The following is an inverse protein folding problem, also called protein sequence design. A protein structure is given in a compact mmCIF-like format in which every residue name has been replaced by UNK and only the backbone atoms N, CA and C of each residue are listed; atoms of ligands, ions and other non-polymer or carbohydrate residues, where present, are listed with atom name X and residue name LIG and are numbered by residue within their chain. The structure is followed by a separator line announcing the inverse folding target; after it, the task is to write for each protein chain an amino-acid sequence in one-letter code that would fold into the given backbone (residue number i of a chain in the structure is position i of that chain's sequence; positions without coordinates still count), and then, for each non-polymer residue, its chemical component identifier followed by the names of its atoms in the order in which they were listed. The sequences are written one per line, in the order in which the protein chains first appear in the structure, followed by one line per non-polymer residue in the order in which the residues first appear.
data_IF_045009374725
#
_entry.id   IF_045009374725
#
_cell.length_a   1.000
_cell.length_b   1.000
_cell.length_c   1.000
_cell.angle_alpha   90.00
_cell.angle_beta   90.00
_cell.angle_gamma   90.00
#
_symmetry.space_group_name_H-M   'P 1'
#
loop_
_entity.id
_entity.type
_entity.pdbx_description
1 polymer ?
#
# COMPACT_ATOMS: atom_id res chain seq x y z
N UNK A 1 18.57 -3.59 -10.35
CA UNK A 1 17.03 -2.83 -10.30
C UNK A 1 16.29 -4.45 -8.92
N UNK A 2 15.55 -3.94 -8.14
CA UNK A 2 14.76 -5.27 -7.60
C UNK A 2 13.14 -6.03 -8.36
N UNK A 3 12.91 -5.16 -9.67
CA UNK A 3 11.50 -5.72 -10.31
C UNK A 3 10.67 -4.51 -10.65
N UNK A 4 9.96 -4.28 -11.13
CA UNK A 4 9.27 -3.60 -11.17
C UNK A 4 8.27 -3.07 -10.45
N UNK A 5 7.77 -1.73 -9.94
CA UNK A 5 6.81 -1.47 -9.03
C UNK A 5 5.73 -0.48 -9.75
N UNK A 6 4.76 -0.51 -9.11
CA UNK A 6 2.76 0.45 -9.31
C UNK A 6 2.73 1.27 -7.99
N UNK A 7 2.53 2.56 -8.89
CA UNK A 7 1.94 3.30 -8.07
C UNK A 7 -0.15 3.33 -7.57
N UNK A 8 -0.38 2.79 -6.66
CA UNK A 8 -1.15 2.17 -6.30
C UNK A 8 -2.30 3.08 -6.19
N UNK A 9 -2.37 4.95 -6.14
CA UNK A 9 -3.48 5.90 -5.43
C UNK A 9 -4.18 5.85 -6.80
N UNK A 10 -3.89 5.37 -7.95
CA UNK A 10 -5.33 5.35 -8.94
C UNK A 10 -6.08 4.34 -8.71
N UNK A 11 -5.88 3.18 -8.38
CA UNK A 11 -5.88 2.10 -8.48
C UNK A 11 -6.99 2.03 -6.95
N UNK A 12 -6.83 2.67 -5.89
CA UNK A 12 -7.60 2.45 -4.74
C UNK A 12 -9.15 2.73 -5.28
N UNK A 13 -10.05 2.08 -4.20
CA UNK A 13 -11.64 2.36 -4.35
C UNK A 13 -12.10 1.39 -3.30
N UNK A 14 -13.61 1.46 -3.04
CA UNK A 14 -14.55 0.73 -1.70
C UNK A 14 -14.45 -0.50 -2.11
N UNK A 15 -14.26 -1.10 -3.23
CA UNK A 15 -14.46 -2.26 -3.89
C UNK A 15 -13.13 -3.32 -3.84
N UNK A 16 -13.21 -4.99 -2.97
CA UNK A 16 -12.18 -6.06 -3.18
C UNK A 16 -12.09 -6.02 -4.78
N UNK A 17 -10.78 -6.08 -4.42
CA UNK A 17 -9.00 -6.17 -4.51
C UNK A 17 -8.74 -5.02 -3.56
N UNK A 18 -9.49 -3.79 -4.22
CA UNK A 18 -8.78 -2.22 -4.33
C UNK A 18 -8.98 -1.60 -3.15
N UNK A 19 -9.55 -1.83 -2.11
CA UNK A 19 -10.10 -1.82 -1.06
C UNK A 19 -9.03 -1.97 0.43
N UNK A 20 -7.95 -2.25 0.23
CA UNK A 20 -7.30 -2.78 1.38
C UNK A 20 -5.73 -3.22 0.23
N UNK A 21 -4.89 -2.40 1.25
CA UNK A 21 -3.24 -2.07 0.93
C UNK A 21 -3.06 -3.81 0.76
N UNK A 22 -3.20 -4.58 1.82
CA UNK A 22 -2.95 -6.30 1.56
C UNK A 22 -3.59 -6.59 0.55
N UNK A 23 -4.94 -6.61 -0.30
CA UNK A 23 -5.71 -7.30 -1.25
C UNK A 23 -5.35 -6.62 -2.46
N UNK A 24 -4.72 -4.85 -2.41
CA UNK A 24 -4.41 -4.71 -3.82
C UNK A 24 -3.12 -5.04 -4.03
N UNK A 25 -2.05 -4.85 -3.03
CA UNK A 25 -0.89 -5.34 -2.73
C UNK A 25 -0.57 -6.87 -3.92
N UNK A 26 -1.62 -8.20 -2.95
CA UNK A 26 -1.84 -9.46 -3.13
C UNK A 26 -1.38 -9.70 -4.70
N UNK A 27 -2.61 -9.32 -4.80
CA UNK A 27 -3.30 -8.53 -6.22
C UNK A 27 -1.76 -8.12 -7.38
N UNK A 28 -1.33 -7.39 -7.32
CA UNK A 28 -0.03 -6.81 -8.08
C UNK A 28 0.75 -7.64 -7.79
N UNK A 29 1.30 -8.38 -6.98
CA UNK A 29 2.22 -9.32 -6.24
C UNK A 29 2.27 -10.50 -7.51
N UNK A 30 0.88 -10.96 -7.82
CA UNK A 30 0.55 -12.09 -8.63
C UNK A 30 0.79 -11.74 -10.33
N UNK A 31 0.50 -10.12 -10.51
CA UNK A 31 1.15 -10.22 -11.57
C UNK A 31 2.15 -9.85 -12.01
N UNK A 32 3.53 -9.94 -10.97
CA UNK A 32 4.51 -10.03 -10.87
C UNK A 32 5.61 -8.88 -10.54
N UNK A 33 4.60 -7.74 -9.82
CA UNK A 33 4.95 -6.80 -9.27
C UNK A 33 6.13 -6.99 -7.82
N UNK A 34 6.93 -5.85 -7.76
CA UNK A 34 8.07 -6.72 -6.13
C UNK A 34 8.21 -5.06 -5.89
N UNK A 35 7.13 -4.26 -6.34
CA UNK A 35 7.05 -3.00 -4.88
C UNK A 35 5.86 -1.99 -5.06
N UNK A 36 5.65 -1.22 -4.41
CA UNK A 36 4.51 -0.31 -4.37
C UNK A 36 5.14 0.93 -3.83
N UNK A 37 4.34 1.90 -4.65
CA UNK A 37 3.95 3.11 -3.89
C UNK A 37 2.78 4.01 -3.58
N UNK A 38 2.35 4.05 -2.36
CA UNK A 38 1.18 4.12 -1.62
C UNK A 38 1.16 5.86 -1.27
N UNK A 39 -0.19 6.17 -1.57
CA UNK A 39 -0.81 7.72 -1.01
C UNK A 39 -0.39 7.64 0.40
N UNK A 40 0.34 8.92 0.87
CA UNK A 40 -0.01 9.38 1.51
C UNK A 40 -0.90 9.87 2.39
N UNK A 41 -2.27 10.38 1.80
CA UNK A 41 -3.46 10.66 2.33
C UNK A 41 -4.02 9.76 2.71
N UNK A 42 -4.60 8.42 1.93
CA UNK A 42 -5.42 7.37 2.29
C UNK A 42 -4.78 6.77 3.66
N UNK A 43 -5.53 6.71 4.63
CA UNK A 43 -5.15 5.95 5.73
C UNK A 43 -5.49 4.59 5.83
N UNK A 44 -6.22 4.18 4.19
CA UNK A 44 -6.16 2.53 4.15
C UNK A 44 -4.89 2.16 4.15
N UNK A 45 -3.86 2.88 3.49
CA UNK A 45 -2.56 2.50 3.09
C UNK A 45 -1.69 2.77 3.97
N UNK A 46 -1.90 4.46 4.75
CA UNK A 46 -0.18 4.65 5.79
C UNK A 46 -1.57 5.79 6.63
N UNK A 47 -1.38 5.51 7.88
CA UNK A 47 -1.98 6.71 8.88
C UNK A 47 -0.73 7.63 9.67
N UNK A 48 -0.34 8.02 8.85
CA UNK A 48 0.77 9.43 9.15
C UNK A 48 0.99 9.75 10.16
N UNK A 49 -0.24 10.10 11.01
CA UNK A 49 -0.03 10.61 12.11
C UNK A 49 0.41 9.93 13.50
N UNK A 50 -0.38 8.68 13.20
CA UNK A 50 0.36 7.35 13.72
C UNK A 50 2.03 7.32 13.48
N UNK A 51 2.48 7.16 12.26
CA UNK A 51 3.56 7.05 11.75
C UNK A 51 4.65 8.26 12.71
N UNK A 52 3.85 8.93 12.70
CA UNK A 52 4.98 10.56 13.35
C UNK A 52 4.98 10.40 14.84
N UNK A 53 4.12 9.77 15.32
CA UNK A 53 4.10 9.61 16.94
C UNK A 53 4.33 8.36 17.56
N UNK A 54 4.77 7.16 16.82
CA UNK A 54 4.80 5.80 17.40
C UNK A 54 6.29 5.64 16.83
N UNK A 55 7.02 5.15 17.33
CA UNK A 55 8.68 4.52 16.63
C UNK A 55 8.19 2.73 16.51
N UNK A 56 6.82 1.99 16.92
CA UNK A 56 7.00 1.10 16.97
C UNK A 56 5.94 0.79 15.72
N UNK A 57 5.00 1.90 14.93
CA UNK A 57 3.95 1.94 14.01
C UNK A 57 4.66 0.95 12.44
N UNK A 58 6.09 0.85 12.48
CA UNK A 58 6.17 -0.07 11.36
C UNK A 58 6.88 -1.32 11.97
N UNK A 59 6.90 -1.49 12.92
CA UNK A 59 7.61 -2.53 13.72
C UNK A 59 7.09 -4.02 13.27
N UNK A 60 5.57 -4.49 12.99
CA UNK A 60 4.99 -5.47 13.04
C UNK A 60 5.40 -6.04 11.58
#
# INVERSE_FOLDING_TARGET
MKGPAVFLAQFLRDEPPFDSLESIAGWFAELGYRGVQIPGWDSRTIDLDQAAESATYCED
#
